data_IF_584631423114
#
_entry.id   IF_584631423114
#
_cell.length_a   1.000
_cell.length_b   1.000
_cell.length_c   1.000
_cell.angle_alpha   90.00
_cell.angle_beta   90.00
_cell.angle_gamma   90.00
#
_symmetry.space_group_name_H-M   'P 1'
#
loop_
_entity.id
_entity.type
_entity.pdbx_description
1 polymer ?
#
# COMPACT_ATOMS: atom_id res chain seq x y z
N UNK A 1 6.15 0.00 -16.17
CA UNK A 1 6.09 -1.16 -16.74
C UNK A 1 6.86 -1.76 -15.80
N UNK A 2 6.07 -2.94 -15.49
CA UNK A 2 6.51 -4.40 -14.88
C UNK A 2 7.56 -5.14 -15.86
N UNK A 3 8.78 -5.65 -14.96
CA UNK A 3 10.20 -6.20 -15.83
C UNK A 3 10.22 -7.64 -15.09
N UNK A 4 10.10 -8.08 -14.40
CA UNK A 4 9.92 -9.28 -13.02
C UNK A 4 9.42 -9.05 -12.01
N UNK A 5 8.96 -10.01 -11.79
CA UNK A 5 8.18 -10.59 -10.15
C UNK A 5 8.93 -12.39 -9.75
N UNK A 6 9.27 -11.98 -9.04
CA UNK A 6 10.01 -13.23 -8.00
C UNK A 6 9.12 -13.55 -6.94
N UNK A 7 8.63 -14.27 -6.02
CA UNK A 7 8.31 -15.00 -4.75
C UNK A 7 8.79 -15.99 -4.03
N UNK A 8 9.21 -15.83 -2.98
CA UNK A 8 9.84 -17.30 -2.54
C UNK A 8 8.70 -17.61 -1.26
N UNK A 9 8.32 -18.43 -0.95
CA UNK A 9 7.82 -18.73 0.43
C UNK A 9 8.74 -19.46 1.41
N UNK A 10 9.05 -18.91 2.91
CA UNK A 10 9.88 -20.08 3.42
C UNK A 10 8.74 -20.92 4.48
N UNK A 11 9.36 -22.16 4.98
CA UNK A 11 8.78 -23.13 5.56
C UNK A 11 9.01 -21.68 7.35
N UNK A 12 8.55 -21.97 8.48
CA UNK A 12 7.00 -22.66 8.40
C UNK A 12 6.18 -22.05 7.73
N UNK A 13 6.29 -20.43 8.05
CA UNK A 13 5.30 -19.45 7.14
C UNK A 13 6.37 -18.06 6.94
N UNK A 14 5.92 -17.45 6.05
CA UNK A 14 6.58 -16.05 5.86
C UNK A 14 7.03 -16.23 4.12
N UNK A 15 6.94 -14.85 3.26
CA UNK A 15 7.16 -15.13 2.12
C UNK A 15 8.43 -13.05 1.73
N UNK A 16 8.90 -13.85 0.73
CA UNK A 16 9.72 -13.13 0.29
C UNK A 16 8.98 -12.37 -0.77
N UNK A 17 9.55 -11.08 -1.60
CA UNK A 17 8.90 -10.94 -2.96
C UNK A 17 9.61 -9.82 -3.30
N UNK A 18 10.18 -9.58 -4.44
CA UNK A 18 10.55 -8.42 -5.10
C UNK A 18 9.77 -7.83 -6.78
N UNK A 19 9.17 -6.91 -6.98
CA UNK A 19 8.51 -6.92 -8.27
C UNK A 19 9.79 -5.65 -8.85
N UNK A 20 10.37 -5.67 -9.72
CA UNK A 20 11.11 -4.82 -10.35
C UNK A 20 10.54 -3.94 -11.72
N UNK A 21 10.30 -2.76 -11.80
CA UNK A 21 9.69 -2.03 -12.43
C UNK A 21 10.65 -1.00 -12.98
N UNK A 22 10.19 0.13 -13.78
CA UNK A 22 10.99 1.02 -14.63
C UNK A 22 12.02 1.43 -13.74
N UNK A 23 13.33 1.00 -13.38
CA UNK A 23 14.38 1.89 -13.03
C UNK A 23 14.12 2.17 -11.46
N UNK A 24 14.17 0.72 -10.67
CA UNK A 24 13.08 0.98 -9.26
C UNK A 24 12.34 -0.48 -9.07
N UNK A 25 12.16 -0.13 -7.66
CA UNK A 25 11.42 -1.69 -7.38
C UNK A 25 10.24 -1.88 -6.57
N UNK A 26 9.15 -3.14 -5.90
CA UNK A 26 8.88 -3.09 -4.32
C UNK A 26 9.13 -4.35 -4.23
N UNK A 27 9.85 -4.58 -2.96
CA UNK A 27 10.05 -5.39 -2.35
C UNK A 27 9.21 -5.24 -0.74
N UNK A 28 9.34 -6.91 -0.27
CA UNK A 28 8.40 -7.04 0.50
C UNK A 28 9.32 -8.71 1.67
N UNK A 29 8.93 -8.54 2.79
CA UNK A 29 9.37 -9.56 3.52
C UNK A 29 8.64 -9.72 5.08
N UNK A 30 8.07 -10.75 4.70
CA UNK A 30 7.11 -11.02 6.18
C UNK A 30 7.62 -11.99 7.04
N UNK A 31 7.21 -11.43 8.54
CA UNK A 31 7.34 -12.51 9.61
C UNK A 31 6.17 -13.10 10.14
N UNK A 32 5.42 -13.57 10.05
CA UNK A 32 4.14 -14.11 10.30
C UNK A 32 3.87 -14.18 11.99
N UNK A 33 5.17 -15.03 12.37
CA UNK A 33 5.31 -15.30 13.81
C UNK A 33 5.51 -14.12 14.57
N UNK A 34 5.73 -12.39 14.24
CA UNK A 34 5.87 -11.44 14.64
C UNK A 34 4.94 -10.31 14.58
N UNK A 35 3.68 -10.95 13.31
CA UNK A 35 3.31 -9.99 12.95
C UNK A 35 3.28 -8.77 12.16
N UNK A 36 4.79 -9.23 11.89
CA UNK A 36 5.52 -7.58 10.82
C UNK A 36 5.46 -8.32 9.55
N UNK A 37 5.68 -7.25 8.95
CA UNK A 37 6.06 -7.03 7.46
C UNK A 37 7.05 -5.73 7.33
N UNK A 38 8.56 -6.16 6.30
CA UNK A 38 9.01 -4.89 5.92
C UNK A 38 8.56 -4.64 4.56
N UNK A 39 8.58 -3.52 3.88
CA UNK A 39 7.94 -3.13 2.67
C UNK A 39 8.82 -2.00 2.04
N UNK A 40 9.45 -2.28 1.01
CA UNK A 40 10.45 -1.19 0.05
C UNK A 40 9.46 -0.76 -1.38
N UNK A 41 8.86 0.74 -1.04
CA UNK A 41 8.72 1.11 -2.50
C UNK A 41 9.26 2.30 -3.01
N UNK A 42 10.27 2.00 -3.85
CA UNK A 42 11.10 2.75 -4.31
C UNK A 42 10.48 2.62 -6.17
N UNK A 43 10.08 3.91 -6.31
CA UNK A 43 9.47 4.52 -8.12
C UNK A 43 10.21 5.61 -8.05
N UNK A 44 10.26 5.53 -9.46
CA UNK A 44 10.71 6.81 -10.40
C UNK A 44 10.21 7.76 -11.02
N UNK A 45 10.78 8.87 -11.44
CA UNK A 45 9.89 9.87 -12.05
C UNK A 45 8.70 10.65 -11.04
N UNK A 46 8.41 11.94 -11.84
CA UNK A 46 7.44 12.76 -11.00
C UNK A 46 6.26 12.98 -11.06
N UNK A 47 4.86 11.77 -11.92
CA UNK A 47 4.47 11.75 -12.13
C UNK A 47 3.85 10.43 -11.13
N UNK A 48 4.67 9.54 -10.15
CA UNK A 48 4.46 8.75 -9.61
C UNK A 48 4.45 9.30 -7.77
N UNK A 49 3.04 8.77 -7.13
CA UNK A 49 2.65 9.35 -6.18
C UNK A 49 3.40 7.76 -5.23
N UNK A 50 4.15 7.71 -4.37
CA UNK A 50 4.43 6.27 -3.64
C UNK A 50 3.53 6.26 -2.48
N UNK A 51 2.94 7.34 -2.09
CA UNK A 51 2.32 7.88 -0.50
C UNK A 51 0.76 6.55 -0.88
N UNK A 52 0.27 6.81 -2.43
CA UNK A 52 -1.00 5.94 -2.23
C UNK A 52 -0.36 4.23 -2.26
N UNK A 53 0.63 4.11 -2.77
CA UNK A 53 1.09 2.53 -2.35
C UNK A 53 1.51 2.18 -0.81
N UNK A 54 1.66 2.75 -0.28
CA UNK A 54 2.39 3.38 0.87
C UNK A 54 1.12 2.55 1.72
N UNK A 55 -0.17 3.31 1.46
CA UNK A 55 -1.71 3.67 1.81
C UNK A 55 -2.20 2.17 1.72
N UNK A 56 -2.27 1.46 0.24
CA UNK A 56 -2.67 0.58 -0.14
C UNK A 56 -2.08 -0.75 0.42
N UNK A 57 -0.89 -1.16 0.71
CA UNK A 57 -0.15 -1.79 1.11
C UNK A 57 -0.68 -1.75 2.95
N UNK A 58 -0.81 -0.95 3.34
CA UNK A 58 -1.00 -0.69 5.24
C UNK A 58 -2.31 -1.16 4.89
N UNK A 59 -3.26 -1.15 4.26
CA UNK A 59 -4.50 -1.26 4.29
C UNK A 59 -4.85 -3.47 3.85
N UNK A 60 -3.76 -3.32 2.93
CA UNK A 60 -3.65 -4.81 2.26
C UNK A 60 -2.99 -6.09 3.24
N UNK A 61 -2.01 -5.54 4.31
CA UNK A 61 -1.95 -6.12 5.42
C UNK A 61 -2.48 -6.45 6.68
N UNK A 62 -3.33 -5.33 6.65
CA UNK A 62 -4.13 -4.96 7.88
C UNK A 62 -3.29 -4.39 9.05
N UNK A 63 -2.69 -3.72 8.41
CA UNK A 63 -1.28 -3.00 9.54
C UNK A 63 -2.07 -2.08 10.46
N UNK A 64 -1.86 -2.65 11.66
CA UNK A 64 -2.61 -1.60 12.98
C UNK A 64 -1.37 -0.48 13.37
N UNK A 65 -0.20 -0.34 12.97
CA UNK A 65 0.76 0.34 12.88
C UNK A 65 1.59 0.60 11.55
N UNK A 66 2.05 1.94 11.43
CA UNK A 66 3.01 1.38 10.56
C UNK A 66 4.10 2.87 10.53
N UNK A 67 5.39 2.23 10.51
CA UNK A 67 6.85 2.96 10.35
C UNK A 67 6.85 3.58 9.29
N UNK A 68 7.17 4.55 8.66
CA UNK A 68 7.61 5.12 7.50
C UNK A 68 9.00 5.46 7.21
N UNK A 69 10.07 5.32 6.29
CA UNK A 69 11.09 6.29 6.34
C UNK A 69 11.17 6.19 4.69
N UNK A 70 10.69 7.44 4.49
CA UNK A 70 10.65 8.18 2.81
C UNK A 70 12.21 8.64 2.56
N UNK A 71 12.54 8.41 1.09
CA UNK A 71 14.38 8.64 1.32
C UNK A 71 13.96 8.77 -0.64
N UNK A 72 14.11 10.68 -0.67
CA UNK A 72 14.07 11.02 -1.71
C UNK A 72 15.83 11.12 -2.45
N UNK A 73 15.71 10.24 -3.34
CA UNK A 73 17.25 10.27 -3.41
C UNK A 73 17.51 10.52 -5.08
N UNK A 74 18.79 10.91 -5.35
CA UNK A 74 19.05 11.38 -6.32
C UNK A 74 19.24 13.22 -6.98
N UNK A 75 19.16 13.23 -5.68
CA UNK A 75 19.03 14.95 -5.85
C UNK A 75 20.50 15.61 -6.26
N UNK A 76 20.43 16.73 -7.28
CA UNK A 76 22.17 17.10 -8.32
C UNK A 76 21.68 18.63 -8.20
N UNK A 77 23.12 18.89 -7.76
CA UNK A 77 22.82 20.77 -7.68
C UNK A 77 23.30 21.34 -8.80
N UNK A 78 24.10 19.93 -9.34
CA UNK A 78 24.52 20.71 -11.09
C UNK A 78 26.19 20.18 -10.65
N UNK A 79 26.80 19.60 -9.56
CA UNK A 79 28.29 19.22 -9.54
C UNK A 79 28.55 17.78 -9.40
N UNK A 80 27.27 17.15 -9.78
CA UNK A 80 27.29 15.46 -10.49
C UNK A 80 27.67 14.80 -9.32
N UNK A 81 27.21 15.47 -7.90
CA UNK A 81 27.58 14.92 -6.56
C UNK A 81 25.97 14.62 -6.26
N UNK A 82 25.36 13.65 -5.74
CA UNK A 82 24.13 13.04 -5.72
C UNK A 82 23.96 12.93 -4.26
N UNK A 83 23.09 13.85 -3.49
CA UNK A 83 22.75 13.66 -1.96
C UNK A 83 21.02 12.49 -2.12
N UNK A 84 20.78 12.55 -1.12
CA UNK A 84 19.85 12.01 -0.51
C UNK A 84 19.25 12.53 0.72
N UNK A 85 18.04 12.89 1.12
CA UNK A 85 17.15 13.60 2.18
C UNK A 85 15.97 12.47 2.32
N UNK A 86 15.74 12.48 3.61
CA UNK A 86 15.56 11.40 4.25
C UNK A 86 13.87 12.25 5.65
N UNK A 87 12.93 11.71 5.61
CA UNK A 87 12.00 11.99 6.30
C UNK A 87 11.34 10.53 6.75
N UNK A 88 11.36 10.88 8.46
CA UNK A 88 10.67 9.44 9.19
C UNK A 88 9.43 9.98 9.71
N UNK A 89 8.22 9.14 9.59
CA UNK A 89 6.99 9.36 10.44
C UNK A 89 6.25 8.16 11.25
N UNK A 90 5.69 8.08 11.79
CA UNK A 90 4.60 6.81 12.83
C UNK A 90 3.39 7.39 12.42
N UNK A 91 2.59 6.14 12.29
CA UNK A 91 1.21 6.10 12.07
C UNK A 91 0.69 4.81 13.03
N UNK A 92 -0.36 5.66 13.81
CA UNK A 92 -0.79 4.46 14.60
C UNK A 92 -2.57 4.29 14.02
N UNK A 93 -3.18 3.39 12.92
CA UNK A 93 -4.15 3.28 12.20
C UNK A 93 -5.66 2.87 12.99
N UNK A 94 -5.19 2.51 14.14
CA UNK A 94 -6.22 2.05 15.20
C UNK A 94 -7.09 3.53 15.59
N UNK A 95 -6.92 4.69 15.37
CA UNK A 95 -7.34 5.99 15.32
C UNK A 95 -8.00 5.94 14.07
N UNK A 96 -7.40 6.02 12.87
CA UNK A 96 -8.34 5.89 11.95
C UNK A 96 -9.40 5.32 11.61
N UNK A 97 -10.57 5.17 12.46
CA UNK A 97 -12.18 4.91 12.12
C UNK A 97 -12.44 5.70 11.58
N UNK A 98 -13.03 5.66 10.17
CA UNK A 98 -13.76 6.82 9.60
C UNK A 98 -15.43 6.07 9.99
N UNK A 99 -16.55 6.82 10.45
CA UNK A 99 -17.51 6.70 10.92
C UNK A 99 -18.23 5.93 9.68
N UNK A 100 -19.02 4.43 10.06
CA UNK A 100 -19.52 3.67 8.88
C UNK A 100 -21.10 4.52 8.61
N UNK A 101 -20.94 4.92 7.79
CA UNK A 101 -22.18 5.28 6.84
C UNK A 101 -23.06 4.31 6.87
N UNK A 102 -23.76 4.49 7.69
CA UNK A 102 -24.90 3.64 7.99
C UNK A 102 -26.23 4.13 7.10
N UNK A 103 -26.13 4.16 5.75
CA UNK A 103 -27.21 4.30 4.62
C UNK A 103 -27.96 3.31 4.31
N UNK A 104 -28.92 2.95 4.94
CA UNK A 104 -29.85 1.49 5.34
C UNK A 104 -30.73 1.83 3.93
N UNK A 105 -30.96 0.67 3.19
CA UNK A 105 -32.32 0.17 2.55
C UNK A 105 -32.72 0.98 1.07
N UNK A 106 -32.28 0.22 0.38
CA UNK A 106 -32.80 0.25 -1.06
C UNK A 106 -34.29 -1.11 -0.74
N UNK A 107 -35.70 0.20 -0.53
CA UNK A 107 -36.22 -0.98 -0.96
C UNK A 107 -37.81 0.02 -1.55
N UNK A 108 -37.53 0.20 -3.56
CA UNK A 108 -38.03 0.48 -4.10
C UNK A 108 -39.00 -0.84 -4.33
N UNK A 109 -40.76 -0.76 -4.30
CA UNK A 109 -41.82 -1.78 -4.78
C UNK A 109 -42.62 -1.08 -5.66
N UNK A 110 -42.28 -0.81 -6.31
CA UNK A 110 -43.21 -0.92 -7.42
C UNK A 110 -44.71 -1.60 -7.75
N UNK A 111 -45.59 -1.57 -7.48
CA UNK A 111 -46.56 -2.12 -8.50
C UNK A 111 -47.26 -3.46 -8.59
N UNK A 112 -47.84 -3.97 -7.89
CA UNK A 112 -48.59 -5.05 -8.39
C UNK A 112 -50.46 -4.76 -9.13
N UNK A 113 -50.30 -4.45 -10.50
CA UNK A 113 -51.63 -4.36 -10.93
C UNK A 113 -51.87 -5.51 -11.47
N UNK A 114 -52.79 -6.51 -10.97
CA UNK A 114 -53.99 -7.16 -11.45
C UNK A 114 -54.87 -8.06 -10.09
N UNK A 115 -55.71 -8.34 -10.29
CA UNK A 115 -57.49 -8.46 -11.43
C UNK A 115 -58.48 -8.07 -11.35
N UNK A 116 -59.43 -8.22 -11.90
CA UNK A 116 -60.55 -7.85 -11.10
C UNK A 116 -61.37 -8.99 -11.51
N UNK A 117 -62.50 -9.33 -10.46
CA UNK A 117 -63.53 -10.19 -10.45
C UNK A 117 -63.28 -11.56 -9.65
#
# INVERSE_FOLDING_TARGET
>A
QVWAISFSRFPPNGVSGVVVISESHISTHTWPEYRYGALDIYTCGQDVDPEKAVIYAVDAFGAATSHVTEITRGIDEGDAIFFHSFVTWEEDLKKRKPAKDKKAKKKDKGRAQSGKK
#
